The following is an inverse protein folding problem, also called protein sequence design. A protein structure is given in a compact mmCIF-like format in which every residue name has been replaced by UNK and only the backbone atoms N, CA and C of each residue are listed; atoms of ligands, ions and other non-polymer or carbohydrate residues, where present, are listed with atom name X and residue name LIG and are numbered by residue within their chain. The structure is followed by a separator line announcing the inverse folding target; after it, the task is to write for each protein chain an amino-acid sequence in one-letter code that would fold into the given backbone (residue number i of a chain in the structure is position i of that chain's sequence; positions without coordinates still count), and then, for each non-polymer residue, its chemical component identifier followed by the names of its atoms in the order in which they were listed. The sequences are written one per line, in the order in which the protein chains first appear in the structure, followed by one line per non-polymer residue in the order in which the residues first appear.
data_IF_982349833449
#
_entry.id   IF_982349833449
#
_cell.length_a   1.000
_cell.length_b   1.000
_cell.length_c   1.000
_cell.angle_alpha   90.00
_cell.angle_beta   90.00
_cell.angle_gamma   90.00
#
_symmetry.space_group_name_H-M   'P 1'
#
loop_
_entity.id
_entity.type
_entity.pdbx_description
1 polymer ?
#
# COMPACT_ATOMS: atom_id res chain seq x y z
N UNK A 1 -71.35 -4.47 -23.53
CA UNK A 1 -70.42 -3.54 -24.44
C UNK A 1 -68.95 -4.10 -24.55
N UNK A 2 -68.05 -4.85 -25.09
CA UNK A 2 -67.06 -4.66 -25.57
C UNK A 2 -66.26 -6.29 -24.63
N UNK A 3 -65.60 -6.93 -25.49
CA UNK A 3 -65.34 -8.56 -25.10
C UNK A 3 -64.14 -9.22 -25.49
N UNK A 4 -64.00 -10.24 -24.58
CA UNK A 4 -62.43 -11.44 -24.50
C UNK A 4 -61.43 -10.76 -25.32
N UNK A 5 -60.26 -12.08 -24.95
CA UNK A 5 -59.22 -12.17 -25.30
C UNK A 5 -57.69 -11.70 -25.53
N UNK A 6 -56.51 -11.33 -25.29
CA UNK A 6 -55.40 -12.93 -25.72
C UNK A 6 -54.71 -12.81 -24.58
N UNK A 7 -53.95 -13.90 -24.29
CA UNK A 7 -52.89 -14.06 -23.53
C UNK A 7 -51.35 -14.44 -24.67
N UNK A 8 -50.37 -13.51 -24.89
CA UNK A 8 -49.32 -14.62 -25.52
C UNK A 8 -48.13 -13.84 -25.33
N UNK A 9 -46.85 -14.56 -25.25
CA UNK A 9 -45.70 -14.71 -24.15
C UNK A 9 -44.79 -13.97 -24.55
N UNK A 10 -43.22 -13.88 -23.67
CA UNK A 10 -42.53 -13.26 -23.74
C UNK A 10 -41.25 -13.42 -25.05
N UNK A 11 -41.23 -12.75 -25.94
CA UNK A 11 -39.90 -12.64 -27.32
C UNK A 11 -38.52 -12.44 -26.64
N UNK A 12 -38.00 -13.47 -26.72
CA UNK A 12 -36.48 -12.85 -26.37
C UNK A 12 -36.20 -12.76 -28.05
N UNK A 13 -35.03 -11.95 -28.40
CA UNK A 13 -34.59 -11.57 -29.48
C UNK A 13 -35.15 -10.87 -30.33
N UNK A 14 -34.68 -9.37 -30.57
CA UNK A 14 -34.41 -8.34 -31.66
C UNK A 14 -33.05 -7.84 -31.79
N UNK A 15 -32.53 -8.60 -33.11
CA UNK A 15 -31.03 -8.13 -33.18
C UNK A 15 -31.54 -6.02 -33.73
N UNK A 16 -30.66 -5.24 -33.61
CA UNK A 16 -30.85 -3.96 -34.29
C UNK A 16 -29.50 -3.64 -34.18
N UNK A 17 -28.92 -3.52 -35.56
CA UNK A 17 -27.06 -2.76 -35.64
C UNK A 17 -27.17 -1.93 -35.63
N UNK A 18 -26.36 -1.00 -34.54
CA UNK A 18 -25.35 0.10 -35.04
C UNK A 18 -26.34 1.88 -35.17
N UNK A 19 -25.28 2.55 -34.74
CA UNK A 19 -24.30 2.69 -35.60
C UNK A 19 -22.78 2.85 -34.66
N UNK A 20 -21.68 2.47 -35.35
CA UNK A 20 -20.25 2.17 -34.53
C UNK A 20 -19.56 3.54 -34.51
N UNK A 21 -18.06 3.78 -33.77
CA UNK A 21 -17.83 4.15 -32.99
C UNK A 21 -17.00 5.34 -32.99
N UNK A 22 -17.03 5.98 -32.73
CA UNK A 22 -16.18 7.04 -32.47
C UNK A 22 -16.06 7.85 -30.98
N UNK A 23 -16.05 8.12 -29.82
CA UNK A 23 -16.08 8.43 -28.19
C UNK A 23 -14.96 7.88 -27.60
N UNK A 24 -13.96 6.36 -27.97
CA UNK A 24 -14.06 5.54 -26.58
C UNK A 24 -11.83 5.83 -26.77
N UNK A 25 -11.30 7.08 -27.20
CA UNK A 25 -10.35 7.32 -27.17
C UNK A 25 -9.52 8.05 -25.63
N UNK A 26 -10.60 8.07 -24.60
CA UNK A 26 -10.04 8.69 -23.35
C UNK A 26 -9.73 8.18 -22.73
N UNK A 27 -10.45 6.73 -22.22
CA UNK A 27 -10.26 6.24 -21.39
C UNK A 27 -9.23 4.91 -21.09
N UNK A 28 -8.19 4.94 -21.86
CA UNK A 28 -7.17 4.35 -21.82
C UNK A 28 -5.79 4.79 -20.58
N UNK A 29 -5.96 5.77 -20.72
CA UNK A 29 -4.73 6.50 -19.50
C UNK A 29 -5.20 6.53 -17.30
N UNK A 30 -6.59 6.17 -17.69
CA UNK A 30 -6.86 5.72 -16.66
C UNK A 30 -6.44 4.81 -15.50
N UNK A 31 -5.91 2.94 -15.93
CA UNK A 31 -5.76 2.29 -15.32
C UNK A 31 -5.00 2.04 -14.62
N UNK A 32 -3.64 3.09 -15.22
CA UNK A 32 -2.39 2.36 -14.85
C UNK A 32 -1.83 3.39 -13.66
N UNK A 33 -2.32 4.37 -13.46
CA UNK A 33 -2.71 5.93 -12.15
C UNK A 33 -3.54 4.67 -11.27
N UNK A 34 -4.19 4.19 -11.47
CA UNK A 34 -5.37 3.21 -10.43
C UNK A 34 -4.66 2.79 -9.21
N UNK A 35 -3.28 2.17 -10.32
CA UNK A 35 -3.22 1.29 -9.53
C UNK A 35 -1.66 1.69 -8.10
N UNK A 36 -2.12 3.00 -8.42
CA UNK A 36 -1.17 3.92 -7.26
C UNK A 36 -2.23 4.97 -6.56
N UNK A 37 -3.02 5.30 -7.46
CA UNK A 37 -3.76 6.45 -6.95
C UNK A 37 -5.07 5.60 -7.12
N UNK A 38 -6.15 5.24 -5.50
CA UNK A 38 -7.27 4.59 -6.32
C UNK A 38 -8.33 5.18 -7.00
N UNK A 39 -8.56 6.69 -7.29
CA UNK A 39 -9.48 7.20 -7.54
C UNK A 39 -10.86 7.41 -8.52
N UNK A 40 -10.50 5.60 -9.13
CA UNK A 40 -11.10 5.58 -10.73
C UNK A 40 -11.34 4.45 -10.55
N UNK A 41 -11.63 3.53 -9.72
CA UNK A 41 -12.40 2.29 -9.66
C UNK A 41 -13.83 2.98 -9.15
N UNK A 42 -13.98 3.81 -8.72
CA UNK A 42 -15.36 4.02 -8.01
C UNK A 42 -16.22 5.02 -8.78
N UNK A 43 -16.27 5.09 -9.99
CA UNK A 43 -16.82 5.43 -10.68
C UNK A 43 -18.27 5.10 -10.96
N UNK A 44 -19.28 5.58 -10.42
CA UNK A 44 -20.61 4.69 -10.50
C UNK A 44 -21.58 5.87 -11.37
N UNK A 45 -21.06 5.64 -12.83
CA UNK A 45 -21.43 6.69 -14.05
C UNK A 45 -23.57 6.95 -13.77
N UNK A 46 -24.30 6.54 -12.34
CA UNK A 46 -25.17 6.98 -12.61
C UNK A 46 -25.16 8.24 -11.64
N UNK A 47 -24.40 8.93 -10.73
CA UNK A 47 -24.66 10.22 -10.38
C UNK A 47 -24.07 11.22 -11.12
N UNK A 48 -25.08 12.11 -12.43
CA UNK A 48 -24.18 13.33 -12.61
C UNK A 48 -24.80 14.21 -11.81
N UNK A 49 -23.45 14.92 -12.11
CA UNK A 49 -23.29 16.28 -11.57
C UNK A 49 -23.33 17.09 -12.74
N UNK A 50 -23.91 17.86 -13.04
CA UNK A 50 -24.25 18.53 -14.67
C UNK A 50 -23.07 19.50 -15.14
N UNK A 51 -22.01 19.84 -14.00
CA UNK A 51 -21.64 20.96 -14.62
C UNK A 51 -19.67 21.06 -14.45
N UNK A 52 -19.34 20.22 -14.31
CA UNK A 52 -17.77 19.60 -13.99
C UNK A 52 -17.38 18.91 -15.58
N UNK A 53 -17.82 18.76 -16.18
CA UNK A 53 -16.41 17.95 -17.31
C UNK A 53 -16.63 18.70 -18.50
N UNK A 54 -16.69 19.78 -18.57
CA UNK A 54 -17.07 20.58 -19.40
C UNK A 54 -15.51 21.74 -19.37
N UNK A 55 -15.40 22.24 -18.28
CA UNK A 55 -14.09 23.33 -18.06
C UNK A 55 -12.86 22.61 -17.57
N UNK A 56 -12.68 21.38 -17.67
CA UNK A 56 -11.17 20.53 -17.18
C UNK A 56 -10.82 20.30 -18.65
N UNK A 57 -11.20 20.50 -19.62
CA UNK A 57 -10.74 19.92 -21.19
C UNK A 57 -10.56 21.00 -21.55
N UNK A 58 -10.75 22.32 -21.13
CA UNK A 58 -10.39 24.28 -21.75
C UNK A 58 -8.86 24.41 -20.85
N UNK A 59 -8.99 24.04 -19.80
CA UNK A 59 -7.55 24.16 -18.90
C UNK A 59 -5.87 23.34 -19.30
N UNK A 60 -6.45 22.19 -20.18
CA UNK A 60 -5.28 21.80 -20.46
C UNK A 60 -4.43 21.70 -21.63
N UNK A 61 -5.23 22.71 -22.43
CA UNK A 61 -4.72 22.97 -23.61
C UNK A 61 -3.75 23.70 -23.42
N UNK A 62 -3.44 24.67 -22.71
CA UNK A 62 -2.73 26.03 -22.73
C UNK A 62 -1.20 25.26 -21.74
N UNK A 63 -0.12 25.76 -22.29
CA UNK A 63 1.31 25.52 -22.20
C UNK A 63 1.61 25.59 -20.95
N UNK A 64 0.91 25.95 -20.28
CA UNK A 64 1.58 26.22 -19.06
C UNK A 64 1.59 25.08 -17.47
N UNK A 65 0.91 23.79 -17.54
CA UNK A 65 0.87 22.83 -16.70
C UNK A 65 2.36 22.02 -16.81
N UNK A 66 2.50 21.61 -17.59
CA UNK A 66 3.57 20.89 -17.81
C UNK A 66 4.93 21.72 -17.92
N UNK A 67 4.91 22.60 -17.51
CA UNK A 67 6.07 23.99 -16.95
C UNK A 67 5.86 23.89 -15.50
N UNK A 68 4.80 23.20 -15.00
CA UNK A 68 4.70 23.38 -13.08
C UNK A 68 5.45 21.81 -13.16
N UNK A 69 4.80 21.08 -13.66
CA UNK A 69 4.97 19.79 -13.35
C UNK A 69 6.40 19.83 -13.72
N UNK A 70 6.80 20.27 -14.81
CA UNK A 70 8.59 20.14 -15.18
C UNK A 70 9.56 20.84 -14.10
N UNK A 71 8.58 22.07 -13.43
CA UNK A 71 9.06 22.63 -12.22
C UNK A 71 9.39 22.19 -11.12
N UNK A 72 8.50 20.81 -10.87
CA UNK A 72 8.11 20.65 -9.76
C UNK A 72 9.17 19.24 -9.36
N UNK A 73 8.98 18.32 -11.07
CA UNK A 73 9.75 17.39 -10.45
C UNK A 73 11.16 17.80 -11.08
N UNK A 74 11.99 18.73 -11.90
CA UNK A 74 13.14 19.54 -11.72
C UNK A 74 13.11 19.64 -9.77
N UNK A 75 11.95 20.34 -9.38
CA UNK A 75 12.39 20.19 -7.69
C UNK A 75 12.69 19.68 -6.97
N UNK A 76 11.84 18.74 -7.32
CA UNK A 76 12.47 17.14 -6.25
C UNK A 76 13.63 16.37 -6.70
N UNK A 77 13.90 16.59 -7.44
CA UNK A 77 15.36 15.98 -8.68
C UNK A 77 16.37 16.61 -8.07
N UNK A 78 16.32 18.03 -8.19
CA UNK A 78 17.61 19.23 -8.25
C UNK A 78 17.64 19.48 -6.95
N UNK A 79 16.54 19.98 -5.91
CA UNK A 79 16.22 19.59 -4.55
C UNK A 79 17.06 18.11 -3.70
N UNK A 80 16.13 16.96 -4.26
CA UNK A 80 17.20 16.19 -4.00
C UNK A 80 18.41 16.13 -4.25
N UNK A 81 19.03 16.75 -5.77
CA UNK A 81 20.20 16.35 -6.07
C UNK A 81 21.25 17.54 -4.94
N UNK A 82 19.94 18.86 -4.23
CA UNK A 82 20.98 19.92 -3.45
C UNK A 82 20.89 19.11 -2.22
N UNK A 83 20.34 18.44 -1.66
CA UNK A 83 20.15 17.52 -0.30
C UNK A 83 21.35 16.34 -0.65
N UNK A 84 21.57 15.83 -1.58
CA UNK A 84 22.48 14.46 -2.34
C UNK A 84 23.83 15.59 -2.97
N UNK A 85 23.69 16.87 -2.48
CA UNK A 85 25.55 17.42 -2.50
C UNK A 85 26.39 17.67 -1.26
N UNK A 86 25.70 17.51 -0.48
CA UNK A 86 26.27 17.62 1.06
C UNK A 86 25.98 16.05 1.83
N UNK A 87 26.17 15.32 0.99
CA UNK A 87 26.40 13.44 2.13
C UNK A 87 27.83 14.22 2.04
N UNK A 88 28.89 14.17 3.00
CA UNK A 88 29.79 13.77 3.40
C UNK A 88 30.12 12.23 3.37
N UNK A 89 30.84 11.65 2.68
CA UNK A 89 31.58 10.28 2.47
C UNK A 89 32.47 10.19 4.06
N UNK A 90 31.54 8.92 4.29
CA UNK A 90 31.97 8.69 5.67
C UNK A 90 33.02 7.47 4.90
N UNK A 91 34.69 8.27 5.28
CA UNK A 91 35.77 7.37 5.55
C UNK A 91 35.72 6.78 6.28
N UNK A 92 36.09 5.47 6.50
CA UNK A 92 36.32 4.59 7.85
C UNK A 92 34.52 4.08 8.65
N UNK A 93 34.56 3.06 7.98
CA UNK A 93 33.60 2.13 9.15
C UNK A 93 33.70 0.85 8.16
N UNK A 94 34.36 -0.03 7.36
CA UNK A 94 34.74 -1.48 7.20
C UNK A 94 34.47 -2.27 8.29
N UNK A 95 35.16 -1.75 9.41
CA UNK A 95 35.16 -2.68 10.51
C UNK A 95 33.95 -2.43 11.17
N UNK A 96 33.23 -1.93 11.24
CA UNK A 96 31.84 -1.69 12.10
C UNK A 96 31.05 -2.90 11.66
N UNK A 97 31.09 -3.38 10.98
CA UNK A 97 29.64 -4.71 10.13
C UNK A 97 29.90 -5.70 10.72
N UNK A 98 30.68 -6.28 11.67
CA UNK A 98 30.49 -7.18 13.22
C UNK A 98 29.84 -7.71 13.47
N UNK A 99 28.92 -6.39 14.10
CA UNK A 99 28.19 -7.10 15.44
C UNK A 99 26.69 -6.54 15.30
N UNK A 100 25.91 -6.75 14.18
CA UNK A 100 24.50 -5.95 13.88
C UNK A 100 24.31 -6.51 12.89
N UNK A 101 23.75 -8.12 12.40
CA UNK A 101 24.06 -8.33 10.79
C UNK A 101 22.53 -7.73 10.22
N UNK A 102 22.07 -6.92 9.23
CA UNK A 102 21.30 -6.30 8.41
C UNK A 102 20.54 -7.66 7.69
N UNK A 103 19.50 -8.18 8.20
CA UNK A 103 18.84 -9.41 7.68
C UNK A 103 18.21 -8.88 7.05
N UNK A 104 18.77 -9.94 5.55
CA UNK A 104 18.37 -9.44 3.98
C UNK A 104 17.41 -10.37 3.42
N UNK A 105 16.81 -11.23 4.00
CA UNK A 105 15.35 -11.86 3.86
C UNK A 105 14.48 -10.54 4.41
N UNK A 106 14.86 -9.65 5.48
CA UNK A 106 13.82 -8.23 5.32
C UNK A 106 13.49 -7.40 4.35
N UNK A 107 14.52 -7.08 3.76
CA UNK A 107 14.62 -6.20 2.89
C UNK A 107 14.50 -6.85 1.78
N UNK A 108 14.34 -8.35 1.26
CA UNK A 108 13.84 -8.85 0.24
C UNK A 108 12.11 -9.18 0.28
N UNK A 109 11.94 -9.64 2.11
CA UNK A 109 10.35 -9.65 1.47
C UNK A 109 9.65 -7.78 1.12
N UNK A 110 10.64 -7.08 2.03
CA UNK A 110 10.02 -6.02 1.80
C UNK A 110 10.07 -5.32 -0.05
N UNK A 111 10.45 -5.91 -0.15
CA UNK A 111 10.89 -5.49 -1.89
C UNK A 111 10.28 -6.52 -3.12
N UNK A 112 10.10 -7.59 -2.12
CA UNK A 112 9.17 -8.35 -2.76
C UNK A 112 7.30 -7.49 -2.98
N UNK A 113 7.00 -7.22 -1.72
CA UNK A 113 5.66 -6.41 -1.59
C UNK A 113 5.78 -4.89 -2.26
N UNK A 114 7.03 -4.38 -2.35
CA UNK A 114 7.01 -2.98 -3.09
C UNK A 114 7.08 -3.40 -4.64
N UNK A 115 7.94 -4.41 -5.13
CA UNK A 115 7.13 -5.25 -6.40
C UNK A 115 6.29 -5.22 -6.99
N UNK A 116 5.27 -5.50 -6.62
CA UNK A 116 3.85 -5.67 -6.96
C UNK A 116 2.97 -4.67 -6.87
N UNK A 117 2.97 -3.54 -6.19
CA UNK A 117 3.05 -2.06 -6.25
C UNK A 117 3.24 -1.00 -7.21
N UNK A 118 4.79 -1.35 -7.42
CA UNK A 118 5.31 -0.71 -8.05
C UNK A 118 5.10 -0.81 -9.45
N UNK A 119 5.18 -1.95 -9.98
CA UNK A 119 4.47 -2.33 -11.04
C UNK A 119 4.32 -3.84 -11.70
N UNK A 120 4.56 -4.73 -10.61
CA UNK A 120 4.22 -6.19 -11.05
C UNK A 120 2.64 -6.63 -11.22
N UNK A 121 1.97 -5.48 -10.90
CA UNK A 121 0.57 -5.84 -10.87
C UNK A 121 0.00 -5.61 -12.02
N UNK A 122 0.48 -4.48 -12.97
CA UNK A 122 0.51 -3.87 -14.25
C UNK A 122 0.90 -5.24 -15.49
N UNK A 123 1.68 -5.91 -15.16
CA UNK A 123 2.00 -7.14 -15.99
C UNK A 123 0.93 -8.15 -15.73
N UNK A 124 0.58 -8.47 -14.48
CA UNK A 124 -0.43 -9.44 -14.49
C UNK A 124 -1.74 -9.23 -15.06
N UNK A 125 -2.23 -8.12 -14.95
CA UNK A 125 -3.67 -7.38 -15.53
C UNK A 125 -3.27 -7.33 -16.58
N UNK A 126 -2.40 -6.59 -17.84
CA UNK A 126 -2.44 -6.30 -18.70
C UNK A 126 -1.83 -7.94 -19.57
N UNK A 127 -1.65 -8.89 -18.63
CA UNK A 127 -1.60 -10.26 -19.72
C UNK A 127 -2.77 -10.75 -19.46
N UNK A 128 -3.46 -10.71 -18.57
CA UNK A 128 -5.17 -11.15 -18.30
C UNK A 128 -5.76 -10.37 -19.54
N UNK A 129 -5.87 -9.15 -19.90
CA UNK A 129 -6.18 -8.96 -21.41
C UNK A 129 -5.85 -9.53 -22.88
N UNK A 130 -4.97 -10.26 -22.48
CA UNK A 130 -4.22 -10.30 -23.96
C UNK A 130 -4.28 -12.32 -24.06
N UNK A 131 -4.56 -13.00 -22.67
CA UNK A 131 -4.43 -14.83 -23.04
C UNK A 131 -5.94 -14.56 -22.31
N UNK A 132 -6.08 -15.99 -22.79
CA UNK A 132 -7.51 -16.41 -22.60
C UNK A 132 -7.49 -18.10 -21.37
N UNK A 133 -6.09 -17.78 -20.65
CA UNK A 133 -5.15 -18.43 -19.69
C UNK A 133 -6.66 -18.46 -18.32
N UNK A 134 -6.71 -19.80 -18.31
CA UNK A 134 -7.68 -19.54 -16.65
C UNK A 134 -7.23 -18.91 -15.40
N UNK A 135 -5.63 -19.65 -15.65
CA UNK A 135 -4.91 -19.13 -14.31
C UNK A 135 -4.32 -17.70 -14.06
N UNK A 136 -4.22 -17.20 -15.39
CA UNK A 136 -3.70 -16.02 -15.81
C UNK A 136 -4.98 -14.95 -14.90
N UNK A 137 -6.08 -15.28 -15.27
CA UNK A 137 -7.70 -14.70 -14.84
C UNK A 137 -7.80 -14.84 -13.19
N UNK A 138 -7.73 -16.04 -12.69
CA UNK A 138 -7.28 -16.23 -10.77
C UNK A 138 -6.58 -15.52 -10.75
N UNK A 139 -5.31 -15.10 -11.11
CA UNK A 139 -4.07 -14.57 -10.96
C UNK A 139 -4.63 -12.81 -10.87
N UNK A 140 -5.46 -12.80 -11.85
CA UNK A 140 -5.80 -11.08 -12.14
C UNK A 140 -6.89 -10.99 -10.97
N UNK A 141 -7.81 -11.68 -10.64
CA UNK A 141 -8.71 -11.61 -9.32
C UNK A 141 -7.73 -11.40 -7.96
N UNK A 142 -6.61 -12.22 -7.87
CA UNK A 142 -6.19 -12.24 -6.83
C UNK A 142 -5.22 -10.33 -6.31
N UNK A 143 -4.88 -9.54 -7.92
CA UNK A 143 -4.29 -8.36 -7.87
C UNK A 143 -5.49 -7.61 -7.94
N UNK A 144 -6.35 -7.45 -7.74
CA UNK A 144 -7.74 -6.80 -7.85
C UNK A 144 -8.13 -6.36 -6.06
N UNK A 145 -8.39 -5.22 -5.60
CA UNK A 145 -8.85 -5.17 -4.26
C UNK A 145 -10.36 -5.55 -4.23
N UNK A 146 -10.70 -6.16 -2.68
CA UNK A 146 -11.89 -6.20 -2.87
C UNK A 146 -12.75 -4.81 -2.46
N UNK A 147 -13.67 -4.36 -2.90
CA UNK A 147 -14.64 -3.39 -2.52
C UNK A 147 -15.20 -3.30 -0.98
N UNK A 148 -14.89 -4.25 -0.66
CA UNK A 148 -15.47 -4.52 1.13
C UNK A 148 -15.17 -5.38 1.98
N UNK A 149 -15.79 -6.86 1.67
CA UNK A 149 -15.54 -7.75 2.20
C UNK A 149 -14.55 -8.66 1.69
N UNK A 150 -13.39 -9.16 2.84
CA UNK A 150 -12.87 -10.29 1.88
C UNK A 150 -11.46 -9.71 2.20
N UNK A 151 -10.67 -10.44 1.28
CA UNK A 151 -9.19 -9.92 0.87
C UNK A 151 -8.60 -11.23 0.19
N UNK A 152 -8.14 -10.16 -0.90
CA UNK A 152 -7.15 -10.85 -2.11
C UNK A 152 -5.85 -11.17 -1.78
N UNK A 153 -4.59 -11.59 -2.15
CA UNK A 153 -3.28 -11.17 -2.27
C UNK A 153 -2.88 -9.49 -2.24
N UNK A 154 -3.49 -8.82 -3.40
CA UNK A 154 -3.02 -7.32 -3.35
C UNK A 154 -3.67 -6.81 -1.84
N UNK A 155 -4.73 -7.09 -0.98
CA UNK A 155 -4.86 -6.63 -0.05
C UNK A 155 -4.07 -6.81 1.03
N UNK A 156 -2.65 -7.67 0.44
CA UNK A 156 -2.22 -8.17 2.01
C UNK A 156 -1.09 -7.10 2.04
N UNK A 157 -0.27 -6.66 0.79
CA UNK A 157 0.79 -5.90 0.33
C UNK A 157 0.88 -4.60 1.66
N UNK A 158 -0.23 -3.65 2.24
CA UNK A 158 -0.18 -2.98 2.61
C UNK A 158 -0.13 -3.17 4.13
N UNK A 159 -0.83 -4.07 4.77
CA UNK A 159 -0.04 -4.78 6.26
C UNK A 159 0.85 -5.57 6.27
N UNK A 160 0.59 -6.27 4.76
CA UNK A 160 2.49 -6.18 5.16
C UNK A 160 4.08 -5.71 5.54
N UNK A 161 4.15 -4.49 4.80
CA UNK A 161 4.57 -3.39 4.40
C UNK A 161 4.60 -3.31 6.38
N UNK A 162 3.39 -2.40 6.81
CA UNK A 162 3.51 -2.36 8.26
C UNK A 162 4.24 -2.99 9.01
N UNK A 163 3.76 -4.39 9.17
CA UNK A 163 4.41 -5.78 9.80
C UNK A 163 6.21 -5.44 9.64
N UNK A 164 6.44 -5.36 8.31
CA UNK A 164 8.01 -5.53 8.06
C UNK A 164 8.72 -4.24 8.87
N UNK A 165 7.84 -2.94 8.64
CA UNK A 165 8.08 -1.55 9.42
C UNK A 165 8.56 -2.20 11.22
N UNK A 166 7.76 -2.41 11.65
CA UNK A 166 7.75 -3.15 13.12
C UNK A 166 8.82 -4.38 13.14
N UNK A 167 9.01 -4.99 12.32
CA UNK A 167 10.23 -6.45 12.22
C UNK A 167 11.40 -5.26 12.34
N UNK A 168 11.71 -4.07 11.55
CA UNK A 168 12.76 -3.10 10.99
C UNK A 168 13.00 -2.27 12.56
N UNK A 169 11.96 -1.98 13.14
CA UNK A 169 12.21 -1.02 14.51
C UNK A 169 13.07 -1.81 15.35
N UNK A 170 12.73 -3.09 15.76
CA UNK A 170 12.94 -3.84 16.98
C UNK A 170 15.22 -4.20 16.77
N UNK A 171 15.20 -3.39 15.02
CA UNK A 171 16.42 -3.97 14.89
C UNK A 171 17.24 -2.72 14.71
N UNK A 172 16.64 -1.34 14.15
CA UNK A 172 17.05 -0.22 14.26
C UNK A 172 17.12 0.59 15.59
N UNK A 173 15.79 0.57 16.38
CA UNK A 173 15.86 1.45 17.68
C UNK A 173 16.52 0.74 18.62
N UNK A 174 16.54 -0.62 18.95
CA UNK A 174 17.69 -1.66 19.63
C UNK A 174 19.14 -0.61 19.99
N UNK A 175 19.46 -0.67 18.46
CA UNK A 175 20.99 -0.42 18.58
C UNK A 175 20.58 0.79 18.41
N UNK A 176 20.50 1.74 18.67
CA UNK A 176 20.23 3.20 18.84
C UNK A 176 20.06 3.43 19.87
N UNK A 177 19.17 3.03 20.93
CA UNK A 177 19.23 3.24 22.57
C UNK A 177 20.18 2.77 23.05
N UNK A 178 20.85 2.01 22.50
CA UNK A 178 22.17 1.12 23.28
C UNK A 178 23.33 2.11 22.75
N UNK A 179 23.53 2.78 21.60
CA UNK A 179 24.26 3.63 21.30
C UNK A 179 24.43 4.87 22.12
N UNK A 180 22.99 5.68 21.65
CA UNK A 180 22.41 7.21 22.15
C UNK A 180 21.85 7.06 23.29
N UNK A 181 21.08 6.31 23.51
CA UNK A 181 20.27 6.53 24.48
C UNK A 181 18.34 6.56 24.31
N UNK A 182 17.87 6.38 25.41
CA UNK A 182 16.42 6.68 24.68
C UNK A 182 15.71 8.05 24.17
N UNK A 183 16.16 9.00 24.73
CA UNK A 183 16.47 10.09 24.23
C UNK A 183 16.77 10.63 22.73
N UNK A 184 17.42 9.94 22.72
CA UNK A 184 17.56 10.27 20.99
C UNK A 184 17.11 9.37 20.15
N UNK A 185 16.34 8.07 20.65
CA UNK A 185 15.75 7.49 20.10
C UNK A 185 14.57 8.02 20.05
N UNK A 186 13.78 8.63 20.78
CA UNK A 186 12.59 9.75 20.82
C UNK A 186 12.46 10.79 19.83
N UNK A 187 13.63 11.47 19.88
CA UNK A 187 13.54 12.42 18.87
C UNK A 187 13.88 11.87 17.45
N UNK A 188 14.55 10.96 16.95
CA UNK A 188 14.48 10.19 15.73
C UNK A 188 13.04 9.58 15.25
N UNK A 189 12.31 8.96 15.99
CA UNK A 189 11.05 8.10 15.77
C UNK A 189 10.02 9.79 15.24
N UNK A 190 10.34 10.84 16.34
CA UNK A 190 8.80 12.10 16.39
C UNK A 190 9.57 12.30 15.05
N UNK A 191 10.88 12.85 14.87
CA UNK A 191 11.35 13.52 13.28
C UNK A 191 11.28 12.46 12.06
N UNK A 192 11.67 11.11 12.07
CA UNK A 192 11.43 10.37 10.97
C UNK A 192 9.67 9.90 10.96
N UNK A 193 9.04 10.29 12.08
CA UNK A 193 7.46 10.42 11.30
C UNK A 193 6.66 11.29 10.95
N UNK A 194 7.03 12.67 11.42
CA UNK A 194 6.45 13.74 10.59
C UNK A 194 7.14 13.87 9.41
N UNK A 195 8.50 13.67 8.96
CA UNK A 195 9.01 14.08 7.36
C UNK A 195 8.76 12.88 6.87
N UNK A 196 7.81 11.75 7.06
CA UNK A 196 7.42 10.93 6.28
C UNK A 196 6.09 11.10 6.20
N UNK A 197 5.32 12.13 7.20
CA UNK A 197 3.87 12.36 7.28
C UNK A 197 3.53 13.37 5.88
N UNK A 198 4.95 14.10 6.60
CA UNK A 198 4.90 15.38 5.44
C UNK A 198 4.46 14.62 4.06
N UNK A 199 5.95 14.35 3.40
CA UNK A 199 6.34 13.59 2.56
C UNK A 199 5.15 12.80 1.93
N UNK A 200 4.28 12.45 2.49
CA UNK A 200 2.92 11.44 2.88
C UNK A 200 1.76 12.21 2.37
N UNK A 201 2.04 13.34 2.76
CA UNK A 201 0.40 14.38 2.05
C UNK A 201 0.46 15.30 1.26
N UNK A 202 2.47 15.83 0.93
CA UNK A 202 2.50 15.90 -0.63
C UNK A 202 2.00 14.90 -1.45
N UNK A 203 2.57 13.53 -1.37
CA UNK A 203 2.74 12.93 -2.62
C UNK A 203 0.88 12.42 -2.70
N UNK A 204 0.14 12.32 -1.57
CA UNK A 204 -1.13 11.63 -1.52
C UNK A 204 -2.06 12.89 -2.11
N UNK A 205 -1.97 13.88 -2.00
CA UNK A 205 -3.17 15.39 -2.34
C UNK A 205 -2.61 15.27 -3.76
N UNK A 206 -1.83 15.28 -4.42
CA UNK A 206 -1.72 15.66 -6.07
C UNK A 206 -1.53 16.84 -6.33
N UNK A 207 -1.54 17.45 -7.28
CA UNK A 207 -1.31 18.88 -8.08
C UNK A 207 -2.47 19.81 -6.86
N UNK A 208 -1.92 19.98 -5.88
CA UNK A 208 -2.82 21.09 -4.99
C UNK A 208 -3.17 21.91 -5.77
N UNK A 209 -4.52 21.94 -6.09
CA UNK A 209 -4.83 23.23 -6.63
C UNK A 209 -5.83 24.25 -5.96
N UNK A 210 -6.21 23.75 -4.54
CA UNK A 210 -6.87 24.43 -3.58
C UNK A 210 -6.54 23.82 -2.55
N UNK A 211 -6.53 24.25 -1.03
CA UNK A 211 -6.53 23.74 0.31
C UNK A 211 -7.37 22.66 0.34
N UNK A 212 -8.25 22.74 0.22
CA UNK A 212 -9.93 21.85 0.17
C UNK A 212 -9.21 20.43 -0.33
N UNK A 213 -8.24 20.47 -1.50
CA UNK A 213 -7.96 19.46 -2.20
C UNK A 213 -6.87 18.22 -1.51
N UNK A 214 -6.06 19.00 -0.29
CA UNK A 214 -5.36 18.16 0.79
C UNK A 214 -5.96 16.60 1.00
N UNK A 215 -5.36 15.38 1.19
CA UNK A 215 -5.62 14.17 1.46
C UNK A 215 -5.10 13.74 3.01
N UNK A 216 -5.46 14.49 4.11
CA UNK A 216 -4.56 14.14 5.24
C UNK A 216 -4.13 12.67 6.00
N UNK A 217 -4.96 11.84 5.61
CA UNK A 217 -4.57 10.33 5.51
C UNK A 217 -4.44 9.87 4.54
N UNK A 218 -3.54 8.94 4.17
CA UNK A 218 -3.06 8.38 3.30
C UNK A 218 -2.00 7.20 3.75
N UNK A 219 -1.24 6.06 2.39
CA UNK A 219 -1.24 5.06 3.01
C UNK A 219 0.68 5.15 3.83
N UNK A 220 1.31 6.32 3.24
CA UNK A 220 2.68 6.83 4.16
C UNK A 220 2.43 7.70 5.35
N UNK A 221 0.92 8.20 5.34
CA UNK A 221 0.69 8.84 6.77
C UNK A 221 0.54 7.47 7.67
N UNK A 222 -0.57 6.93 7.35
CA UNK A 222 -0.55 5.66 8.11
C UNK A 222 0.60 4.82 8.46
N UNK A 223 1.45 4.75 7.56
CA UNK A 223 2.41 4.36 7.81
C UNK A 223 3.47 5.23 9.48
N UNK A 224 3.60 6.19 8.80
CA UNK A 224 4.14 7.33 9.91
C UNK A 224 3.67 7.13 11.04
N UNK A 225 2.57 7.14 11.39
CA UNK A 225 1.70 6.87 13.00
C UNK A 225 1.74 5.66 13.53
N UNK A 226 1.69 4.36 12.67
CA UNK A 226 2.41 3.35 12.93
C UNK A 226 3.10 3.07 13.46
N UNK A 227 4.43 3.64 12.59
CA UNK A 227 6.14 3.79 13.37
C UNK A 227 6.04 4.62 14.68
N UNK A 228 5.49 5.67 14.55
CA UNK A 228 5.60 6.40 15.87
C UNK A 228 4.97 5.80 17.26
N UNK A 229 3.80 5.46 17.13
CA UNK A 229 3.19 4.79 18.41
C UNK A 229 4.10 3.60 18.78
N UNK A 230 3.89 2.38 17.61
CA UNK A 230 4.59 1.26 17.95
C UNK A 230 6.55 1.63 18.52
N UNK A 231 6.46 2.36 17.66
CA UNK A 231 7.84 2.86 18.17
C UNK A 231 8.32 3.66 20.00
N UNK A 232 7.53 4.24 19.92
CA UNK A 232 7.34 4.86 21.13
C UNK A 232 7.11 4.10 22.39
N UNK A 233 5.97 3.45 21.67
CA UNK A 233 5.60 1.69 23.06
C UNK A 233 6.93 0.86 23.11
N UNK A 234 7.27 0.73 22.03
CA UNK A 234 8.64 -0.23 21.72
C UNK A 234 9.62 -0.13 23.02
N UNK A 235 10.12 2.00 23.29
CA UNK A 235 11.14 2.42 23.83
C UNK A 235 10.79 2.17 24.91
N UNK A 236 9.47 2.06 25.36
CA UNK A 236 9.14 2.04 26.63
C UNK A 236 8.79 1.03 27.56
N UNK A 237 7.64 0.45 27.06
CA UNK A 237 7.32 -1.42 27.35
C UNK A 237 8.21 -2.37 27.26
N UNK A 238 7.86 -2.98 28.25
CA UNK A 238 8.80 -4.62 27.89
C UNK A 238 7.41 -5.44 27.27
N UNK A 239 7.94 -6.27 26.32
CA UNK A 239 7.19 -7.19 25.58
C UNK A 239 6.23 -7.38 25.96
N UNK A 240 6.20 -8.32 27.48
CA UNK A 240 4.75 -8.73 28.31
C UNK A 240 3.58 -7.62 28.25
N UNK A 241 3.83 -6.35 28.18
CA UNK A 241 3.53 -5.08 28.30
C UNK A 241 2.92 -4.59 26.68
N UNK A 242 3.92 -4.82 26.05
CA UNK A 242 3.95 -4.62 24.46
C UNK A 242 2.48 -5.46 23.51
N UNK A 243 2.37 -6.46 24.91
CA UNK A 243 1.59 -8.13 24.22
C UNK A 243 0.18 -7.41 24.80
N UNK A 244 0.23 -6.92 25.99
CA UNK A 244 -1.24 -6.20 26.45
C UNK A 244 -1.56 -5.42 25.62
N UNK A 245 -1.27 -4.79 24.94
CA UNK A 245 -1.12 -3.22 24.28
C UNK A 245 -1.98 -3.78 22.96
N UNK A 246 -1.39 -4.55 22.53
CA UNK A 246 -1.58 -5.33 21.30
C UNK A 246 -3.12 -5.94 21.54
N UNK A 247 -3.15 -6.59 22.23
CA UNK A 247 -4.62 -7.12 22.65
C UNK A 247 -5.51 -6.08 22.61
N UNK A 248 -5.07 -4.92 23.58
CA UNK A 248 -5.86 -3.97 23.81
C UNK A 248 -6.65 -3.35 22.23
N UNK A 249 -5.37 -2.76 21.80
CA UNK A 249 -6.09 -2.07 20.37
C UNK A 249 -6.93 -3.10 19.68
N UNK A 250 -6.48 -4.50 19.47
CA UNK A 250 -7.49 -5.30 18.33
C UNK A 250 -8.93 -5.64 19.58
N UNK A 251 -9.01 -5.97 20.24
CA UNK A 251 -10.46 -6.45 21.59
C UNK A 251 -11.11 -4.84 21.60
N UNK A 252 -10.31 -3.61 22.08
CA UNK A 252 -10.85 -2.52 22.32
C UNK A 252 -11.20 -1.94 20.88
N UNK A 253 -10.48 -1.81 19.70
CA UNK A 253 -11.39 -1.84 18.36
C UNK A 253 -12.43 -2.21 18.21
N UNK A 254 -12.64 -3.45 18.14
CA UNK A 254 -13.34 -4.48 18.26
C UNK A 254 -14.82 -4.11 18.84
N UNK A 255 -14.84 -3.82 20.18
CA UNK A 255 -15.85 -3.12 21.01
C UNK A 255 -16.23 -1.93 20.85
N UNK A 256 -15.23 -1.30 20.34
CA UNK A 256 -15.53 0.17 19.70
C UNK A 256 -16.90 -0.37 18.49
N UNK A 257 -16.48 -0.45 17.74
CA UNK A 257 -17.38 -0.50 16.26
C UNK A 257 -18.00 -1.72 16.44
N UNK A 258 -18.29 -2.64 17.43
CA UNK A 258 -19.39 -3.60 17.75
C UNK A 258 -20.50 -2.79 18.99
N UNK A 259 -20.10 -2.27 20.12
CA UNK A 259 -20.91 -1.50 20.96
C UNK A 259 -21.38 -0.31 20.89
N UNK A 260 -20.58 0.95 20.40
CA UNK A 260 -21.06 1.96 19.96
C UNK A 260 -21.61 2.12 19.14
N UNK A 261 -22.78 2.52 19.62
CA UNK A 261 -24.27 2.98 18.34
C UNK A 261 -23.67 4.74 17.30
N UNK A 262 -23.32 4.31 16.55
CA UNK A 262 -23.53 5.15 15.19
C UNK A 262 -24.91 6.18 15.01
N UNK A 263 -25.19 7.49 15.31
CA UNK A 263 -26.41 8.37 15.27
C UNK A 263 -27.33 7.84 13.87
N UNK A 264 -28.17 8.01 13.67
CA UNK A 264 -29.34 7.16 13.20
C UNK A 264 -29.09 5.53 12.43
N UNK A 265 -28.27 5.01 13.03
CA UNK A 265 -28.09 3.56 12.42
C UNK A 265 -28.01 2.57 13.43
N UNK A 266 -27.41 2.45 14.63
CA UNK A 266 -27.14 2.11 15.80
C UNK A 266 -25.84 1.44 15.70
N UNK A 267 -26.19 0.20 16.63
CA UNK A 267 -24.57 -0.64 16.75
C UNK A 267 -24.56 -1.58 16.26
N UNK A 268 -22.95 -2.17 15.84
CA UNK A 268 -22.71 -3.31 15.45
C UNK A 268 -22.93 -3.13 13.83
N UNK A 269 -22.68 -2.43 13.60
CA UNK A 269 -23.06 -2.09 11.73
C UNK A 269 -21.58 -2.14 11.28
N UNK A 270 -21.36 -3.14 10.31
CA UNK A 270 -19.92 -3.05 9.59
C UNK A 270 -19.87 -2.87 8.10
N UNK A 271 -21.10 -2.20 7.65
CA UNK A 271 -21.02 -2.13 6.14
C UNK A 271 -20.79 -0.65 5.66
N UNK A 272 -20.25 -0.12 4.70
CA UNK A 272 -19.54 0.85 4.21
C UNK A 272 -20.59 2.24 4.26
N UNK A 273 -19.48 3.24 4.68
CA UNK A 273 -20.41 4.58 5.07
C UNK A 273 -21.27 4.34 6.30
N UNK A 274 -21.31 3.25 7.08
CA UNK A 274 -22.24 3.79 8.30
C UNK A 274 -21.89 2.90 9.53
N UNK A 275 -20.60 2.59 9.56
CA UNK A 275 -20.08 1.93 10.60
C UNK A 275 -19.42 2.94 10.98
N UNK A 276 -18.98 2.87 12.69
CA UNK A 276 -18.42 4.11 13.57
C UNK A 276 -17.04 4.18 13.08
N UNK A 277 -16.04 4.00 12.21
CA UNK A 277 -14.86 4.22 11.70
C UNK A 277 -15.25 5.11 10.54
N UNK A 278 -16.01 5.01 9.75
CA UNK A 278 -16.37 6.04 9.05
C UNK A 278 -17.06 7.37 9.07
N UNK A 279 -17.89 6.86 10.10
CA UNK A 279 -18.59 8.26 10.94
C UNK A 279 -17.54 9.05 11.48
N UNK A 280 -16.67 8.84 12.42
CA UNK A 280 -15.66 9.18 12.54
C UNK A 280 -14.95 10.31 11.99
N UNK A 281 -14.40 9.80 10.56
CA UNK A 281 -13.88 10.12 9.81
C UNK A 281 -14.60 11.35 8.77
N UNK A 282 -15.98 10.86 8.65
CA UNK A 282 -17.17 12.20 8.15
C UNK A 282 -17.14 13.18 9.15
N UNK A 283 -17.00 13.18 10.56
CA UNK A 283 -17.41 14.16 11.40
C UNK A 283 -16.06 15.09 11.60
N UNK A 284 -15.57 13.95 11.98
CA UNK A 284 -14.11 14.82 12.48
C UNK A 284 -12.46 14.80 11.57
N UNK A 285 -12.54 14.27 10.19
CA UNK A 285 -11.42 14.38 9.21
C UNK A 285 -11.42 15.07 8.50
N UNK A 286 -10.51 16.50 8.57
CA UNK A 286 -11.13 17.52 7.65
C UNK A 286 -10.56 17.25 6.57
N UNK A 287 -10.77 17.99 5.10
CA UNK A 287 -10.44 17.82 4.10
C UNK A 287 -11.12 17.18 3.31
N UNK A 288 -10.07 16.95 1.71
CA UNK A 288 -10.22 15.35 0.94
C UNK A 288 -9.90 14.62 1.80
N UNK A 289 -10.94 13.62 1.71
CA UNK A 289 -11.00 11.74 1.65
C UNK A 289 -10.82 11.06 0.50
N UNK A 290 -10.65 9.76 0.88
CA UNK A 290 -10.27 8.93 -0.81
C UNK A 290 -11.66 8.62 -1.23
N UNK A 291 -12.84 7.92 -0.86
CA UNK A 291 -13.71 7.34 -0.66
C UNK A 291 -14.59 8.73 -0.77
N UNK A 292 -14.45 10.11 -0.54
CA UNK A 292 -15.49 11.32 -0.57
C UNK A 292 -15.69 11.32 1.13
N UNK A 293 -16.60 10.33 1.42
CA UNK A 293 -17.12 10.57 2.88
C UNK A 293 -16.04 10.01 4.03
N UNK A 294 -15.33 8.85 3.68
CA UNK A 294 -14.52 8.44 4.74
C UNK A 294 -13.15 8.22 3.71
N UNK A 295 -11.75 8.16 4.72
CA UNK A 295 -10.71 7.64 4.39
C UNK A 295 -10.41 5.62 4.28
N UNK A 296 -9.88 5.29 3.83
CA UNK A 296 -9.85 3.66 4.39
C UNK A 296 -8.00 3.83 5.28
N UNK A 297 -7.62 5.01 4.90
CA UNK A 297 -6.60 5.35 6.18
C UNK A 297 -6.79 6.14 7.01
N UNK A 298 -7.80 5.57 7.26
CA UNK A 298 -8.73 6.97 8.39
C UNK A 298 -8.32 6.85 9.68
N UNK A 299 -9.00 7.49 10.73
CA UNK A 299 -8.48 8.09 12.26
C UNK A 299 -8.54 6.98 12.96
N UNK A 300 -9.52 6.05 13.24
CA UNK A 300 -10.36 5.09 14.19
C UNK A 300 -9.46 3.37 13.65
N UNK A 301 -9.42 3.86 12.42
CA UNK A 301 -9.14 2.30 11.90
C UNK A 301 -7.50 2.01 11.94
N UNK A 302 -6.91 3.39 12.00
CA UNK A 302 -5.05 3.66 12.62
C UNK A 302 -5.18 2.92 13.76
N UNK A 303 -5.91 2.56 14.69
CA UNK A 303 -5.60 2.03 15.53
C UNK A 303 -4.99 0.39 15.69
N UNK A 304 -6.17 -0.66 14.95
CA UNK A 304 -5.76 -1.38 14.58
C UNK A 304 -4.65 -1.77 13.87
N UNK A 305 -4.07 -0.88 12.77
CA UNK A 305 -3.36 -0.90 12.40
C UNK A 305 -1.07 -0.41 13.06
N UNK A 306 -1.57 0.05 14.03
CA UNK A 306 -0.30 0.11 15.21
C UNK A 306 -0.27 -1.22 15.68
N UNK A 307 -1.33 -1.87 16.04
CA UNK A 307 -1.55 -3.70 16.48
C UNK A 307 -1.19 -4.63 15.42
N UNK A 308 -0.88 -4.10 14.06
CA UNK A 308 -0.22 -5.18 12.80
C UNK A 308 1.43 -4.30 12.92
N UNK A 309 1.68 -3.28 13.04
CA UNK A 309 3.16 -2.83 13.83
C UNK A 309 3.73 -3.44 14.75
N UNK A 310 3.05 -3.82 15.41
CA UNK A 310 3.46 -4.83 16.97
C UNK A 310 3.76 -5.90 16.89
N UNK A 311 2.84 -6.63 16.08
CA UNK A 311 2.66 -8.57 15.38
C UNK A 311 4.04 -8.28 14.89
N UNK A 312 4.31 -7.22 14.00
CA UNK A 312 5.99 -7.14 13.39
C UNK A 312 7.06 -7.14 14.35
N UNK A 313 6.66 -6.10 14.76
CA UNK A 313 7.82 -5.90 16.84
C UNK A 313 7.85 -7.18 17.05
N UNK A 314 7.15 -7.95 18.07
CA UNK A 314 6.93 -9.54 18.06
C UNK A 314 7.95 -10.68 17.50
N UNK A 315 7.71 -10.46 15.79
CA UNK A 315 8.65 -11.41 14.94
C UNK A 315 9.71 -10.94 15.09
N UNK A 316 10.14 -9.18 15.08
CA UNK A 316 11.31 -8.98 15.52
C UNK A 316 12.09 -9.23 16.45
N UNK A 317 11.56 -9.09 17.56
CA UNK A 317 11.99 -10.36 18.61
C UNK A 317 12.68 -11.40 19.01
N UNK A 318 11.48 -12.01 18.12
CA UNK A 318 11.46 -13.49 17.66
C UNK A 318 12.99 -14.12 16.70
N UNK A 319 12.87 -12.54 15.72
CA UNK A 319 14.14 -13.07 15.01
C UNK A 319 15.65 -12.24 15.76
N UNK A 320 15.61 -11.57 16.65
CA UNK A 320 16.67 -11.17 17.26
C UNK A 320 17.31 -11.73 18.91
N UNK A 321 16.60 -13.02 18.68
CA UNK A 321 16.97 -13.91 20.02
C UNK A 321 17.45 -14.83 19.53
N UNK A 322 19.03 -14.68 20.29
CA UNK A 322 20.50 -15.56 19.75
C UNK A 322 19.96 -16.72 20.64
N UNK A 323 18.93 -16.89 21.73
CA UNK A 323 18.92 -18.16 22.39
C UNK A 323 18.40 -19.33 21.27
N UNK A 324 17.69 -18.88 20.47
CA UNK A 324 16.70 -19.54 19.28
C UNK A 324 17.71 -19.76 18.28
N UNK A 325 17.57 -21.74 17.97
CA UNK A 325 18.15 -22.15 16.52
C UNK A 325 17.33 -21.56 15.33
N UNK A 326 17.58 -21.25 14.52
CA UNK A 326 17.22 -20.79 13.14
C UNK A 326 15.94 -21.51 12.70
N UNK A 327 15.93 -23.34 12.53
CA UNK A 327 15.03 -23.97 12.50
C UNK A 327 14.10 -23.28 13.69
N UNK A 328 14.27 -23.24 14.93
CA UNK A 328 13.20 -22.99 15.77
C UNK A 328 12.36 -21.47 15.15
N UNK A 329 13.22 -20.62 14.82
CA UNK A 329 12.81 -19.26 14.65
C UNK A 329 12.06 -19.47 13.83
N UNK A 330 12.17 -20.24 12.56
CA UNK A 330 11.28 -20.35 10.88
C UNK A 330 9.66 -21.50 11.90
N UNK A 331 10.39 -22.52 12.27
CA UNK A 331 9.01 -23.08 13.14
C UNK A 331 7.72 -22.33 13.80
N UNK A 332 8.48 -21.15 14.74
CA UNK A 332 7.75 -20.36 15.40
C UNK A 332 6.97 -19.49 14.46
N UNK A 333 7.44 -18.78 13.84
CA UNK A 333 6.94 -17.95 12.66
C UNK A 333 5.59 -18.53 11.72
N UNK A 334 5.86 -19.61 11.47
CA UNK A 334 4.99 -20.59 10.37
C UNK A 334 3.67 -21.03 12.03
N UNK A 335 4.17 -21.58 12.53
CA UNK A 335 2.89 -21.73 13.48
C UNK A 335 2.09 -20.53 14.33
N UNK A 336 3.11 -19.40 14.19
CA UNK A 336 1.92 -17.95 14.61
C UNK A 336 1.47 -17.52 13.80
N UNK A 337 2.15 -17.83 12.08
CA UNK A 337 1.21 -17.80 10.83
C UNK A 337 -0.19 -18.47 10.80
N UNK A 338 0.05 -19.70 10.89
CA UNK A 338 -1.05 -20.33 11.21
C UNK A 338 -1.84 -20.30 11.86
N UNK A 339 -2.09 -19.96 13.21
CA UNK A 339 -2.41 -19.67 14.37
C UNK A 339 -3.50 -18.28 13.98
N UNK A 340 -2.42 -17.28 13.72
CA UNK A 340 -3.28 -15.92 13.86
C UNK A 340 -4.28 -15.62 12.27
N UNK A 341 -4.01 -17.02 11.13
CA UNK A 341 -4.84 -16.70 9.74
C UNK A 341 -6.29 -17.54 10.84
N UNK A 342 -6.04 -18.59 11.40
CA UNK A 342 -7.31 -19.63 11.80
C UNK A 342 -8.30 -18.25 12.89
N UNK A 343 -7.13 -17.65 13.89
CA UNK A 343 -8.02 -17.10 14.62
C UNK A 343 -8.64 -15.78 14.21
N UNK A 344 -8.19 -15.46 12.73
CA UNK A 344 -8.32 -14.39 12.30
C UNK A 344 -9.83 -14.47 11.46
N UNK A 345 -9.93 -15.62 10.58
CA UNK A 345 -10.98 -15.95 10.19
C UNK A 345 -11.68 -16.65 11.02
N UNK A 346 -11.89 -17.43 12.03
CA UNK A 346 -12.69 -17.60 13.09
C UNK A 346 -13.48 -15.83 13.59
N UNK A 347 -12.51 -14.92 14.20
CA UNK A 347 -13.09 -13.83 14.60
C UNK A 347 -14.00 -13.26 13.37
N UNK A 348 -13.70 -13.37 12.04
CA UNK A 348 -14.44 -13.17 10.67
C UNK A 348 -15.82 -13.19 10.82
N UNK A 349 -16.26 -14.33 11.51
CA UNK A 349 -17.47 -14.99 11.49
C UNK A 349 -18.09 -13.74 12.15
N UNK A 350 -17.33 -13.23 13.48
CA UNK A 350 -18.67 -11.77 13.54
C UNK A 350 -18.12 -10.37 13.49
N UNK A 351 -16.68 -10.63 13.04
CA UNK A 351 -16.05 -9.14 12.48
C UNK A 351 -15.68 -9.28 11.72
N UNK A 352 -16.12 -8.74 10.42
CA UNK A 352 -15.76 -9.37 9.14
C UNK A 352 -14.19 -8.57 8.60
N UNK A 353 -14.10 -9.78 7.39
CA UNK A 353 -12.55 -9.30 7.26
C UNK A 353 -12.55 -8.17 6.12
N UNK A 354 -12.16 -6.79 6.66
CA UNK A 354 -12.43 -5.56 5.67
C UNK A 354 -11.28 -4.71 5.99
N UNK A 355 -10.58 -4.54 4.62
CA UNK A 355 -9.21 -3.65 4.68
C UNK A 355 -9.61 -1.99 5.04
N UNK A 356 -10.75 -1.63 4.09
CA UNK A 356 -11.08 -0.11 4.84
C UNK A 356 -11.04 0.46 5.61
N UNK A 357 -11.59 -0.19 6.85
CA UNK A 357 -11.46 0.14 8.28
C UNK A 357 -10.71 -0.92 9.19
N UNK A 358 -9.82 -1.75 8.27
CA UNK A 358 -8.61 -1.97 9.13
C UNK A 358 -9.26 -3.29 10.58
N UNK A 359 -10.17 -4.09 9.70
CA UNK A 359 -10.44 -5.03 11.13
C UNK A 359 -10.14 -5.47 12.04
N UNK A 360 -10.33 -6.03 13.08
CA UNK A 360 -9.11 -6.77 14.02
C UNK A 360 -9.03 -8.24 13.32
N UNK A 361 -9.85 -8.75 12.90
CA UNK A 361 -9.94 -10.13 12.19
C UNK A 361 -8.51 -10.12 10.97
N UNK A 362 -8.80 -9.05 10.39
CA UNK A 362 -7.84 -8.63 9.10
C UNK A 362 -6.59 -8.64 9.57
N UNK A 363 -6.34 -8.24 10.51
CA UNK A 363 -4.96 -7.78 11.08
C UNK A 363 -4.58 -9.18 11.76
N UNK A 364 -4.94 -10.03 12.21
CA UNK A 364 -4.62 -11.19 12.75
C UNK A 364 -4.60 -12.36 10.92
N UNK A 365 -5.66 -12.22 10.56
CA UNK A 365 -5.21 -12.39 9.25
C UNK A 365 -3.94 -12.17 8.13
N UNK A 366 -4.13 -11.08 8.03
CA UNK A 366 -3.00 -10.24 7.58
C UNK A 366 -1.68 -10.30 8.08
N UNK A 367 -1.44 -10.49 9.27
CA UNK A 367 -0.53 -10.65 10.25
C UNK A 367 0.23 -12.03 9.99
N UNK A 368 -0.95 -13.11 9.90
CA UNK A 368 -0.48 -13.94 10.59
C UNK A 368 0.37 -14.69 8.61
N UNK A 369 -0.28 -13.88 7.46
CA UNK A 369 0.34 -13.98 6.59
C UNK A 369 1.58 -13.83 6.22
N UNK A 370 1.99 -12.29 7.10
CA UNK A 370 2.86 -11.76 7.04
C UNK A 370 4.04 -12.81 7.86
N UNK A 371 3.51 -13.77 8.98
CA UNK A 371 4.24 -14.41 9.54
C UNK A 371 5.25 -15.37 8.65
N UNK A 372 3.95 -16.46 7.78
CA UNK A 372 4.31 -17.62 6.83
C UNK A 372 5.56 -16.54 5.85
N UNK A 373 5.29 -15.62 5.30
CA UNK A 373 6.13 -14.94 3.70
C UNK A 373 7.67 -14.51 4.88
N UNK A 374 7.65 -13.61 5.91
CA UNK A 374 8.19 -13.79 6.80
C UNK A 374 9.42 -15.18 7.20
N UNK A 375 8.72 -16.05 7.26
CA UNK A 375 9.70 -17.30 7.69
C UNK A 375 9.93 -18.12 6.20
N UNK A 376 9.26 -18.23 5.47
CA UNK A 376 9.93 -18.50 3.69
C UNK A 376 10.98 -17.80 3.39
N UNK A 377 10.75 -16.33 3.55
CA UNK A 377 12.00 -15.51 2.87
C UNK A 377 13.09 -15.68 4.06
N UNK A 378 12.66 -15.92 5.28
CA UNK A 378 13.92 -16.10 6.37
C UNK A 378 14.88 -17.42 6.13
N UNK A 379 13.95 -18.58 5.70
CA UNK A 379 14.11 -19.83 5.44
C UNK A 379 15.19 -19.91 4.15
N UNK A 380 14.50 -19.27 3.01
CA UNK A 380 15.53 -19.60 2.06
C UNK A 380 16.49 -18.56 2.08
N UNK A 381 16.60 -17.19 2.08
CA UNK A 381 17.72 -16.65 2.35
C UNK A 381 18.88 -16.98 3.72
N UNK A 382 18.59 -16.63 4.69
CA UNK A 382 19.72 -17.31 6.17
C UNK A 382 20.02 -18.06 6.42
N UNK A 383 18.72 -18.87 6.02
CA UNK A 383 18.97 -20.50 6.73
C UNK A 383 19.69 -21.63 4.92
N UNK A 384 19.00 -21.50 3.89
CA UNK A 384 19.37 -22.40 2.83
C UNK A 384 20.35 -21.05 1.98
N UNK A 385 20.85 -20.21 2.15
CA UNK A 385 21.89 -19.22 1.62
C UNK A 385 21.56 -19.01 0.29
N UNK A 386 20.15 -19.31 0.10
CA UNK A 386 19.85 -18.74 -1.26
C UNK A 386 19.49 -17.46 -1.50
N UNK A 387 20.37 -16.61 -2.04
CA UNK A 387 20.73 -15.28 -2.09
C UNK A 387 20.29 -14.60 -3.87
N UNK A 388 20.63 -15.61 -4.59
CA UNK A 388 20.47 -14.86 -5.96
C UNK A 388 19.44 -14.30 -6.13
N UNK A 389 18.17 -15.49 -5.97
CA UNK A 389 16.93 -14.93 -6.67
C UNK A 389 16.36 -13.93 -6.08
N UNK A 390 16.95 -13.22 -4.71
CA UNK A 390 16.37 -12.53 -4.02
C UNK A 390 16.98 -10.94 -4.34
N UNK A 391 17.84 -10.83 -5.07
CA UNK A 391 18.40 -9.59 -5.50
C UNK A 391 18.25 -8.17 -6.15
N UNK A 392 17.16 -8.94 -7.02
CA UNK A 392 15.69 -7.67 -7.59
C UNK A 392 15.04 -6.87 -6.16
N UNK A 393 14.55 -8.09 -5.49
CA UNK A 393 13.64 -7.47 -4.36
C UNK A 393 14.80 -6.85 -3.33
N UNK A 394 15.97 -7.18 -2.76
CA UNK A 394 17.18 -6.60 -2.20
C UNK A 394 17.38 -5.06 -2.64
N UNK A 395 17.31 -5.02 -4.07
CA UNK A 395 17.45 -3.95 -4.53
C UNK A 395 16.34 -2.32 -4.30
N UNK A 396 15.27 -2.96 -4.63
CA UNK A 396 13.42 -2.52 -4.49
C UNK A 396 13.59 -2.25 -2.47
N UNK A 397 13.91 -3.34 -1.81
CA UNK A 397 13.39 -3.02 -0.54
C UNK A 397 14.38 -2.21 -0.19
N UNK A 398 15.11 -2.19 -0.41
CA UNK A 398 16.77 -1.33 0.84
C UNK A 398 16.15 0.18 0.16
N UNK A 399 15.36 0.53 -0.65
CA UNK A 399 15.06 1.91 -1.53
C UNK A 399 13.74 2.24 -1.08
N UNK A 400 12.93 0.92 -0.47
CA UNK A 400 11.26 0.97 -0.55
C UNK A 400 10.74 2.15 -0.92
N UNK A 401 11.18 3.32 0.40
CA UNK A 401 9.94 4.92 0.11
C UNK A 401 10.56 5.52 -1.39
N UNK A 402 11.91 5.61 -1.52
CA UNK A 402 11.83 6.21 -2.81
C UNK A 402 11.46 5.35 -4.28
N UNK A 403 11.69 4.02 -4.33
CA UNK A 403 10.90 3.07 -5.27
C UNK A 403 9.66 3.37 -5.29
N UNK A 404 8.50 3.36 -4.07
CA UNK A 404 7.03 3.78 -3.95
C UNK A 404 7.30 5.28 -4.49
N UNK A 405 7.85 6.21 -4.52
CA UNK A 405 7.59 7.79 -4.94
C UNK A 405 7.75 7.92 -6.09
N UNK A 406 8.78 7.45 -6.44
CA UNK A 406 9.86 7.22 -8.04
C UNK A 406 8.67 6.65 -9.11
N UNK A 407 8.20 5.26 -8.36
CA UNK A 407 7.15 4.80 -9.49
C UNK A 407 5.63 5.54 -9.44
N UNK A 408 5.29 6.17 -8.80
CA UNK A 408 4.31 6.97 -8.57
C UNK A 408 4.38 8.25 -9.55
N UNK A 409 5.44 9.42 -9.49
CA UNK A 409 6.46 10.10 -10.13
C UNK A 409 6.53 9.59 -11.87
N UNK A 410 6.95 8.40 -12.25
CA UNK A 410 6.84 8.28 -13.74
C UNK A 410 5.96 7.61 -13.77
N UNK A 411 4.63 6.95 -13.07
CA UNK A 411 3.74 6.95 -13.75
C UNK A 411 2.87 8.26 -14.23
N UNK A 412 2.48 9.09 -13.11
CA UNK A 412 2.18 10.62 -13.62
C UNK A 412 2.89 11.00 -14.69
N UNK A 413 4.49 10.76 -15.16
CA UNK A 413 4.76 11.39 -16.29
C UNK A 413 4.67 10.41 -17.59
N UNK A 414 4.71 9.45 -17.60
CA UNK A 414 4.68 8.38 -18.79
C UNK A 414 3.43 8.45 -19.37
N UNK A 415 2.18 8.30 -18.58
CA UNK A 415 0.97 7.79 -18.76
C UNK A 415 0.10 9.26 -19.12
N UNK A 416 -0.15 10.30 -18.15
CA UNK A 416 -0.58 11.18 -18.35
C UNK A 416 0.49 12.23 -19.84
N UNK A 417 1.36 11.94 -20.14
CA UNK A 417 2.33 12.17 -21.26
C UNK A 417 1.61 11.96 -22.51
N UNK A 418 1.22 10.50 -22.53
CA UNK A 418 0.30 9.54 -23.33
C UNK A 418 1.62 8.91 -24.26
N UNK A 419 2.95 9.50 -23.64
CA UNK A 419 4.10 8.89 -24.89
C UNK A 419 4.36 7.50 -24.63
N UNK A 420 3.96 6.51 -23.57
CA UNK A 420 4.17 5.22 -23.57
C UNK A 420 3.01 4.25 -24.55
N UNK A 421 1.61 4.68 -23.62
CA UNK A 421 0.62 3.55 -23.72
C UNK A 421 0.21 3.56 -25.35
N UNK A 422 -0.03 5.33 -25.88
CA UNK A 422 -0.35 5.45 -26.90
C UNK A 422 0.86 5.04 -28.08
N UNK A 423 2.04 5.11 -28.31
CA UNK A 423 3.25 4.34 -28.91
C UNK A 423 3.34 3.10 -28.84
N UNK A 424 3.38 2.18 -27.65
CA UNK A 424 3.03 0.99 -27.81
C UNK A 424 1.74 0.00 -28.34
N UNK A 425 0.70 0.47 -28.25
CA UNK A 425 -0.50 -0.05 -28.79
C UNK A 425 -0.64 -0.06 -30.12
N UNK A 426 -0.19 1.03 -30.38
CA UNK A 426 0.03 1.15 -32.25
C UNK A 426 1.15 0.40 -32.82
N UNK A 427 2.11 -0.09 -31.82
CA UNK A 427 3.30 -0.50 -32.47
C UNK A 427 3.11 -2.20 -32.51
N UNK A 428 2.17 -2.52 -31.07
CA UNK A 428 2.16 -4.34 -30.66
C UNK A 428 0.92 -4.18 -30.95
N UNK A 429 -0.50 -3.82 -31.24
CA UNK A 429 -1.79 -3.96 -30.94
C UNK A 429 -2.26 -4.66 -29.77
N UNK A 430 -2.81 -5.55 -29.31
CA UNK A 430 -3.16 -6.22 -28.48
C UNK A 430 -2.16 -6.30 -27.42
N UNK A 431 -0.86 -6.54 -27.63
CA UNK A 431 0.05 -6.77 -26.43
C UNK A 431 0.79 -5.65 -26.02
N UNK A 432 0.51 -4.16 -26.67
CA UNK A 432 1.09 -3.11 -26.18
C UNK A 432 0.46 -2.69 -25.11
N UNK A 433 -0.44 -2.85 -24.29
CA UNK A 433 -0.31 -2.76 -22.59
C UNK A 433 0.61 -3.67 -22.22
N UNK A 434 0.72 -4.63 -22.56
CA UNK A 434 1.84 -5.85 -21.89
C UNK A 434 3.42 -5.13 -21.77
N UNK A 435 3.49 -4.85 -23.13
CA UNK A 435 4.81 -4.41 -23.31
C UNK A 435 5.13 -2.85 -22.28
N UNK A 436 4.14 -2.12 -22.34
CA UNK A 436 4.51 -1.08 -21.65
C UNK A 436 4.32 -1.20 -19.92
N UNK A 437 4.00 -2.23 -19.70
CA UNK A 437 3.74 -3.00 -17.93
C UNK A 437 5.29 -3.42 -17.60
N UNK A 438 5.76 -4.26 -19.05
CA UNK A 438 7.67 -4.93 -19.05
C UNK A 438 8.04 -3.91 -18.73
N UNK A 439 8.29 -2.83 -19.49
CA UNK A 439 9.12 -1.49 -19.81
C UNK A 439 9.29 -0.95 -18.67
N UNK A 440 7.48 -0.64 -18.56
CA UNK A 440 7.53 -0.24 -16.91
C UNK A 440 8.61 -0.25 -15.46
N UNK A 441 8.17 -1.67 -15.51
CA UNK A 441 8.46 -2.34 -14.59
C UNK A 441 10.45 -2.54 -14.32
N UNK A 442 10.77 -2.82 -15.84
CA UNK A 442 11.95 -2.71 -16.14
C UNK A 442 12.81 -1.57 -15.50
N UNK A 443 12.12 -0.23 -15.69
CA UNK A 443 13.16 0.42 -16.06
C UNK A 443 12.72 0.73 -13.91
N UNK A 444 11.53 0.56 -13.16
CA UNK A 444 11.99 0.80 -11.79
C UNK A 444 13.02 -0.20 -11.80
N UNK A 445 12.79 -1.61 -11.98
CA UNK A 445 14.03 -2.54 -11.60
C UNK A 445 15.10 -1.97 -11.93
N UNK A 446 15.68 -1.18 -13.06
CA UNK A 446 16.82 -0.35 -13.05
C UNK A 446 17.17 0.70 -12.12
N UNK A 447 16.25 1.84 -12.19
CA UNK A 447 16.36 2.73 -11.41
C UNK A 447 16.76 2.10 -9.89
N UNK A 448 15.75 1.36 -9.10
CA UNK A 448 16.26 0.37 -7.85
C UNK A 448 17.46 0.15 -7.59
N UNK A 449 17.99 -1.06 -8.93
CA UNK A 449 19.41 -1.38 -9.22
C UNK A 449 20.63 -0.30 -8.99
N UNK A 450 20.59 0.66 -9.80
CA UNK A 450 21.37 1.92 -9.71
C UNK A 450 21.19 2.73 -8.76
N UNK A 451 20.40 3.11 -7.82
CA UNK A 451 19.73 2.70 -6.03
C UNK A 451 21.03 2.25 -5.17
N UNK A 452 20.72 0.62 -5.46
CA UNK A 452 21.50 -0.12 -4.49
C UNK A 452 22.91 -0.11 -5.33
N UNK A 453 23.70 0.12 -6.01
CA UNK A 453 24.70 -0.10 -6.52
C UNK A 453 25.76 1.27 -6.07
N UNK A 454 25.13 2.33 -6.67
CA UNK A 454 25.63 3.46 -5.66
C UNK A 454 25.46 4.12 -4.23
N UNK A 455 24.63 2.81 -3.68
CA UNK A 455 24.38 3.18 -2.27
C UNK A 455 23.52 4.43 -1.88
N UNK A 456 22.79 5.08 -2.54
CA UNK A 456 22.11 5.88 -2.39
C UNK A 456 20.78 5.70 -1.76
N UNK A 457 19.96 5.66 -0.43
CA UNK A 457 19.13 5.72 0.17
C UNK A 457 18.85 6.73 1.05
N UNK A 458 17.17 7.62 0.52
CA UNK A 458 16.62 7.67 1.23
C UNK A 458 16.97 7.55 3.19
N UNK A 459 17.73 8.65 3.49
CA UNK A 459 17.71 8.10 4.82
C UNK A 459 16.48 9.57 5.78
N UNK A 460 15.88 8.86 5.70
CA UNK A 460 14.56 9.40 7.16
C UNK A 460 14.67 9.33 8.73
#
# INVERSE_FOLDING_TARGET
MVPSRETDPPELFGHDFGPTPDEDYLGLNVWFVGALDDRFESYNPAVTCPEGTAYVAGILTGSQPKAILRTLVLLILTTGAALLVNTTRPKDDVSVLAKGRRLISIDALRGFDMFWIAGGTGIIQALSKTTNVDLVRVLDVQFAHKDWEGATFYDLIFPLFVFIVGVSLVFSLSRHVEKNGKSAAYKRIIVRSIFLFVIGVIFSSGPVTSFEGIRLMGVLQRIALCYLFAGLLFCTLKPRDLAIVCAALLFGYWALMTFVPVPGVGAGNFQEGTNLANYIDQQYLPLTKYDGDHDPEGLLSTLPAIATCLLGVFAGFLLKNNSFSDKKKVGLLLGCGVVGILLGFLWGLQFPLIKKIWTSSYVLVTGGYSCLLLAVFYQTIEVWGRRKWASPFVWIGANSIMTYLVSGALAAFLLNGGLLDLSMNTVFGIYGELVSSVVFTGLILLIAYLLYRRKLFLRI
#
